data_IF_619755175195
#
_entry.id   IF_619755175195
#
_cell.length_a   1.000
_cell.length_b   1.000
_cell.length_c   1.000
_cell.angle_alpha   90.00
_cell.angle_beta   90.00
_cell.angle_gamma   90.00
#
_symmetry.space_group_name_H-M   'P 1'
#
loop_
_entity.id
_entity.type
_entity.pdbx_description
1 polymer ?
#
# COMPACT_ATOMS: atom_id res chain seq x y z
N UNK A 1 5.89 4.90 18.12
CA UNK A 1 6.78 3.38 18.27
C UNK A 1 7.70 3.26 17.32
N UNK A 2 8.79 4.10 16.94
CA UNK A 2 9.58 3.71 15.67
C UNK A 2 10.15 2.34 16.19
N UNK A 3 9.90 1.56 14.95
CA UNK A 3 10.19 -0.38 14.87
C UNK A 3 11.58 -0.42 14.73
N UNK A 4 12.83 -0.09 15.61
CA UNK A 4 14.30 -0.20 15.27
C UNK A 4 14.37 -1.68 14.26
N UNK A 5 15.78 -1.70 13.59
CA UNK A 5 15.97 -2.61 13.20
C UNK A 5 16.17 -3.73 14.11
N UNK A 6 16.39 -3.56 15.53
CA UNK A 6 16.60 -4.15 16.15
C UNK A 6 15.62 -5.24 16.70
N UNK A 7 14.68 -4.49 16.94
CA UNK A 7 13.10 -5.60 17.25
C UNK A 7 12.76 -6.31 16.17
N UNK A 8 13.39 -6.50 15.02
CA UNK A 8 13.18 -7.15 13.73
C UNK A 8 13.98 -8.76 13.74
N UNK A 9 13.32 -10.14 13.86
CA UNK A 9 13.61 -11.49 13.83
C UNK A 9 15.25 -11.40 13.62
N UNK A 10 16.22 -12.16 13.81
CA UNK A 10 17.28 -12.16 13.53
C UNK A 10 17.46 -12.42 11.83
N UNK A 11 16.60 -13.32 11.68
CA UNK A 11 17.14 -13.46 9.89
C UNK A 11 16.70 -12.47 8.95
N UNK A 12 15.42 -11.51 9.29
CA UNK A 12 15.47 -10.16 8.75
C UNK A 12 15.99 -9.54 8.61
N UNK A 13 16.89 -8.97 10.05
CA UNK A 13 18.02 -8.25 10.02
C UNK A 13 19.16 -8.30 9.36
N UNK A 14 19.35 -9.69 8.74
CA UNK A 14 20.75 -9.90 8.00
C UNK A 14 19.95 -9.57 6.47
N UNK A 15 18.82 -9.80 6.31
CA UNK A 15 18.32 -9.47 5.02
C UNK A 15 18.90 -8.20 4.82
N UNK A 16 18.40 -7.17 5.17
CA UNK A 16 18.08 -6.36 5.52
C UNK A 16 19.15 -4.85 5.25
N UNK A 17 20.03 -5.57 5.67
CA UNK A 17 21.70 -5.14 5.94
C UNK A 17 22.46 -5.52 4.72
N UNK A 18 22.26 -6.41 3.82
CA UNK A 18 22.87 -6.91 2.53
C UNK A 18 21.56 -5.99 1.47
N UNK A 19 20.52 -5.07 1.70
CA UNK A 19 20.45 -4.31 1.01
C UNK A 19 20.59 -2.75 1.12
N UNK A 20 22.26 -2.47 0.44
CA UNK A 20 22.59 -1.22 0.47
C UNK A 20 22.15 -0.51 -0.68
N UNK A 21 21.01 0.10 -0.15
CA UNK A 21 20.29 0.99 -0.77
C UNK A 21 21.48 2.41 -0.96
N UNK A 22 21.63 2.30 -2.04
CA UNK A 22 22.79 4.08 -1.82
C UNK A 22 21.97 5.18 -1.71
N UNK A 23 22.82 5.67 -0.83
CA UNK A 23 22.13 7.21 -0.25
C UNK A 23 21.80 7.57 -1.82
N UNK A 24 20.43 8.32 -1.76
CA UNK A 24 19.92 9.28 -2.82
C UNK A 24 20.62 11.07 -2.81
N UNK A 25 21.92 10.36 -3.29
CA UNK A 25 22.54 11.90 -3.60
C UNK A 25 21.74 13.08 -4.41
N UNK A 26 20.86 13.35 -3.95
CA UNK A 26 20.19 14.81 -4.34
C UNK A 26 19.52 15.60 -2.77
N UNK A 27 20.55 15.92 -2.12
CA UNK A 27 19.65 17.12 -1.21
C UNK A 27 19.38 18.43 -2.01
N UNK A 28 17.88 18.59 -2.48
CA UNK A 28 17.40 19.50 -2.33
C UNK A 28 17.43 20.31 -0.50
N UNK A 29 17.81 21.04 -0.96
CA UNK A 29 17.77 22.01 0.45
C UNK A 29 16.33 22.36 -0.18
N UNK A 30 15.68 22.20 1.12
CA UNK A 30 14.09 22.68 1.28
C UNK A 30 14.12 23.91 2.59
N UNK A 31 13.84 24.47 2.29
CA UNK A 31 14.15 25.21 4.09
C UNK A 31 12.64 25.01 4.90
N UNK A 32 12.86 24.65 5.65
CA UNK A 32 12.43 24.26 7.21
C UNK A 32 11.20 23.67 7.36
N UNK A 33 10.00 25.08 6.56
CA UNK A 33 9.15 25.20 6.53
C UNK A 33 7.88 24.05 4.99
N UNK A 34 8.75 24.15 4.22
CA UNK A 34 9.20 23.35 2.82
C UNK A 34 9.12 22.28 3.63
N UNK A 35 10.14 21.90 4.07
CA UNK A 35 10.39 19.98 4.76
C UNK A 35 9.04 19.57 5.29
N UNK A 36 8.99 20.63 6.67
CA UNK A 36 7.81 20.13 7.43
C UNK A 36 6.41 20.01 6.63
N UNK A 37 6.05 20.73 5.69
CA UNK A 37 4.95 20.46 4.88
C UNK A 37 4.86 18.86 3.82
N UNK A 38 5.99 18.99 3.25
CA UNK A 38 6.14 17.69 2.66
C UNK A 38 6.57 16.56 3.67
N UNK A 39 7.28 16.87 4.69
CA UNK A 39 7.00 15.71 5.66
C UNK A 39 5.68 14.96 6.37
N UNK A 40 4.51 15.86 6.54
CA UNK A 40 3.23 16.00 6.93
C UNK A 40 2.43 15.36 5.99
N UNK A 41 2.56 15.82 4.30
CA UNK A 41 2.40 15.40 3.09
C UNK A 41 2.39 13.79 2.48
N UNK A 42 3.52 13.53 3.19
CA UNK A 42 4.07 11.77 2.87
C UNK A 42 4.28 10.92 4.02
N UNK A 43 3.31 10.89 5.32
CA UNK A 43 2.97 10.51 6.32
C UNK A 43 1.93 11.05 6.87
N UNK A 44 1.16 9.61 7.68
CA UNK A 44 0.16 10.01 8.91
C UNK A 44 0.74 10.53 9.88
N UNK A 45 -0.47 11.36 10.63
CA UNK A 45 0.09 11.46 12.30
C UNK A 45 0.47 10.67 13.03
N UNK A 46 -0.24 8.87 12.47
CA UNK A 46 0.35 8.00 13.10
C UNK A 46 1.57 7.46 12.53
N UNK A 47 2.50 8.23 11.56
CA UNK A 47 3.73 7.97 10.98
C UNK A 47 3.47 6.93 9.95
N UNK A 48 2.41 6.55 9.20
CA UNK A 48 2.10 5.45 8.65
C UNK A 48 3.28 6.06 6.97
N UNK A 49 3.73 6.26 6.11
CA UNK A 49 4.67 6.32 4.87
C UNK A 49 3.32 6.80 3.72
N UNK A 50 3.02 7.27 3.33
CA UNK A 50 2.26 7.50 1.92
C UNK A 50 3.01 7.66 0.97
N UNK A 51 2.50 7.32 -0.58
CA UNK A 51 1.63 6.30 -0.60
C UNK A 51 2.16 5.01 -0.13
N UNK A 52 1.22 4.59 0.11
CA UNK A 52 1.46 2.85 1.06
C UNK A 52 0.89 1.76 -0.40
N UNK A 53 1.49 0.63 -0.56
CA UNK A 53 1.22 0.10 -1.32
C UNK A 53 1.40 -1.63 -1.31
N UNK A 54 0.41 -2.51 -1.62
CA UNK A 54 0.09 -3.41 -1.62
C UNK A 54 -0.27 -4.32 -2.78
N UNK A 55 0.47 -5.17 -3.84
CA UNK A 55 0.74 -5.50 -4.64
C UNK A 55 -0.04 -6.73 -4.90
N UNK A 56 -0.60 -7.35 -3.92
CA UNK A 56 -1.33 -8.68 -3.63
C UNK A 56 -2.32 -8.45 -2.42
N UNK A 57 -3.21 -7.72 -2.20
CA UNK A 57 -3.65 -7.05 -1.38
C UNK A 57 -4.91 -8.09 -0.76
N UNK A 58 -5.42 -8.89 -1.50
CA UNK A 58 -6.13 -10.20 -1.33
C UNK A 58 -7.12 -9.83 -0.15
N UNK A 59 -7.88 -10.05 0.82
CA UNK A 59 -9.08 -9.31 1.37
C UNK A 59 -9.12 -8.50 2.40
N UNK A 60 -7.90 -7.34 2.06
CA UNK A 60 -7.26 -6.48 2.94
C UNK A 60 -7.35 -6.59 4.66
N UNK A 61 -6.76 -7.80 4.70
CA UNK A 61 -6.74 -8.00 6.31
C UNK A 61 -5.33 -6.85 6.85
N UNK A 62 -4.56 -6.87 6.41
CA UNK A 62 -3.44 -6.18 6.86
C UNK A 62 -3.68 -4.30 6.96
N UNK A 63 -4.72 -4.03 5.97
CA UNK A 63 -5.25 -2.77 5.67
C UNK A 63 -6.37 -2.29 6.37
N UNK A 64 -7.68 -3.50 7.16
CA UNK A 64 -8.18 -3.24 7.90
C UNK A 64 -7.40 -3.03 9.58
N UNK A 65 -6.23 -3.91 9.91
CA UNK A 65 -5.79 -4.03 10.73
C UNK A 65 -4.85 -2.59 11.01
N UNK A 66 -4.30 -2.20 10.09
CA UNK A 66 -4.01 -0.57 10.14
C UNK A 66 -5.04 0.24 10.17
N UNK A 67 -6.08 0.02 9.55
CA UNK A 67 -7.01 1.11 10.37
C UNK A 67 -7.30 1.31 11.93
N UNK A 68 -7.31 0.03 12.54
CA UNK A 68 -7.64 -0.14 13.63
C UNK A 68 -6.32 0.56 14.58
N UNK A 69 -5.25 0.23 13.95
CA UNK A 69 -3.82 1.12 14.65
C UNK A 69 -4.05 2.75 14.66
N UNK A 70 -4.64 2.73 13.22
CA UNK A 70 -4.53 4.55 13.21
C UNK A 70 -5.49 4.58 14.18
N UNK A 71 -6.82 4.44 14.43
CA UNK A 71 -8.07 4.37 15.32
C UNK A 71 -7.54 4.69 16.62
N UNK A 72 -6.98 3.91 16.95
CA UNK A 72 -6.00 3.35 18.26
C UNK A 72 -5.25 5.05 18.89
N UNK A 73 -4.56 5.44 17.94
CA UNK A 73 -3.52 6.47 18.19
C UNK A 73 -4.75 7.90 18.10
N UNK A 74 -5.75 8.04 17.43
CA UNK A 74 -6.50 9.32 17.53
C UNK A 74 -7.68 9.33 18.95
N UNK A 75 -7.44 8.28 19.63
CA UNK A 75 -8.34 8.42 21.04
C UNK A 75 -7.93 9.51 21.94
N UNK A 76 -8.74 10.29 21.69
CA UNK A 76 -8.86 11.53 22.83
C UNK A 76 -7.87 12.70 22.05
N UNK A 77 -7.78 12.70 20.49
CA UNK A 77 -7.20 14.10 20.14
C UNK A 77 -8.58 14.63 19.39
N UNK A 78 -8.50 15.60 18.87
CA UNK A 78 -9.17 16.62 18.38
C UNK A 78 -10.27 15.72 16.89
N UNK A 79 -11.17 15.93 16.80
CA UNK A 79 -12.29 15.27 15.75
C UNK A 79 -11.65 15.69 14.32
N UNK A 80 -11.19 17.14 13.59
CA UNK A 80 -11.00 17.72 12.74
C UNK A 80 -9.26 16.77 12.28
N UNK A 81 -8.42 16.81 13.22
CA UNK A 81 -7.33 16.44 12.69
C UNK A 81 -7.47 14.84 12.71
N UNK A 82 -8.61 14.01 13.46
CA UNK A 82 -8.47 12.96 12.95
C UNK A 82 -9.40 12.40 11.23
N UNK A 83 -10.29 13.05 11.18
CA UNK A 83 -10.54 12.98 9.99
C UNK A 83 -10.09 13.69 8.85
N UNK A 84 -9.31 14.71 9.19
CA UNK A 84 -7.80 15.08 7.92
C UNK A 84 -7.04 13.55 8.01
N UNK A 85 -6.51 13.26 9.07
CA UNK A 85 -5.10 11.96 8.96
C UNK A 85 -5.97 10.66 8.04
N UNK A 86 -7.37 10.77 8.76
CA UNK A 86 -8.14 9.40 8.04
C UNK A 86 -8.63 9.43 6.54
N UNK A 87 -8.62 10.58 6.00
CA UNK A 87 -8.80 10.94 4.26
C UNK A 87 -7.69 10.76 3.96
N UNK A 88 -6.54 11.30 4.68
CA UNK A 88 -5.21 11.10 4.05
C UNK A 88 -5.07 9.88 3.74
N UNK A 89 -4.73 9.12 5.10
CA UNK A 89 -4.51 7.03 4.75
C UNK A 89 -5.77 6.88 3.85
N UNK A 90 -7.16 6.92 3.52
CA UNK A 90 -7.56 6.44 2.74
C UNK A 90 -6.95 6.74 1.20
N UNK A 91 -6.58 7.95 0.77
CA UNK A 91 -6.08 8.75 0.00
C UNK A 91 -4.64 7.94 -0.88
N UNK A 92 -3.95 7.78 0.16
CA UNK A 92 -2.65 6.78 0.65
C UNK A 92 -2.51 5.56 0.05
N UNK A 93 -3.79 4.96 0.01
CA UNK A 93 -3.77 3.45 -0.64
C UNK A 93 -3.48 3.46 -2.51
N UNK A 94 -2.88 2.27 -2.30
CA UNK A 94 -2.44 1.69 -3.31
C UNK A 94 -2.45 0.48 -3.40
N UNK A 95 -3.60 -0.42 -3.45
CA UNK A 95 -3.83 -1.77 -3.89
C UNK A 95 -4.52 -2.35 -4.68
N UNK A 96 -3.73 -3.74 -4.89
CA UNK A 96 -4.25 -4.11 -6.34
C UNK A 96 -4.09 -5.87 -6.04
N UNK A 97 -5.06 -6.13 -6.84
CA UNK A 97 -5.22 -7.68 -6.69
C UNK A 97 -5.59 -8.11 -8.03
N UNK A 98 -5.34 -9.32 -8.95
CA UNK A 98 -5.99 -9.79 -9.81
C UNK A 98 -7.31 -10.51 -10.29
N UNK A 99 -8.03 -10.11 -8.80
CA UNK A 99 -9.32 -11.05 -8.66
C UNK A 99 -9.97 -10.42 -8.65
N UNK A 100 -11.13 -9.19 -9.33
CA UNK A 100 -12.49 -8.49 -9.04
C UNK A 100 -13.33 -8.81 -7.92
N UNK A 101 -13.30 -10.40 -7.75
CA UNK A 101 -14.26 -10.55 -6.47
C UNK A 101 -13.49 -10.14 -4.94
N UNK A 102 -12.40 -10.36 -5.10
CA UNK A 102 -11.19 -9.81 -4.22
C UNK A 102 -11.30 -8.78 -3.64
N UNK A 103 -11.11 -7.45 -4.88
CA UNK A 103 -11.13 -6.45 -4.92
C UNK A 103 -12.01 -5.62 -4.23
N UNK A 104 -13.42 -6.18 -4.99
CA UNK A 104 -14.56 -5.89 -4.13
C UNK A 104 -14.92 -5.86 -3.04
N UNK A 105 -14.23 -7.31 -2.72
CA UNK A 105 -14.33 -7.61 -1.15
C UNK A 105 -13.98 -6.51 -0.55
N UNK A 106 -12.81 -6.46 -0.46
CA UNK A 106 -11.40 -5.81 -0.06
C UNK A 106 -12.01 -4.37 -0.41
N UNK A 107 -12.52 -3.60 -0.72
CA UNK A 107 -13.29 -2.45 -0.71
C UNK A 107 -14.35 -2.27 0.49
N UNK A 108 -15.35 -3.31 0.43
CA UNK A 108 -16.66 -3.55 1.11
C UNK A 108 -15.93 -3.49 2.56
N UNK A 109 -14.83 -4.41 2.86
CA UNK A 109 -14.52 -4.97 3.91
C UNK A 109 -13.70 -3.62 4.88
N UNK A 110 -12.93 -2.82 3.94
CA UNK A 110 -12.55 -1.87 5.07
C UNK A 110 -13.28 -0.64 4.68
N UNK A 111 -14.65 -0.25 3.96
CA UNK A 111 -15.25 0.48 4.61
C UNK A 111 -16.08 -0.11 5.28
N UNK A 112 -16.69 -1.24 5.57
CA UNK A 112 -17.22 -1.81 7.32
C UNK A 112 -16.44 -1.67 8.34
N UNK A 113 -15.28 -1.86 7.97
CA UNK A 113 -14.16 -1.62 9.23
C UNK A 113 -14.19 -0.10 10.05
N UNK A 114 -14.19 0.65 8.80
CA UNK A 114 -13.96 2.25 9.38
C UNK A 114 -15.07 2.53 9.41
N UNK A 115 -16.33 2.43 9.22
CA UNK A 115 -17.54 2.42 9.79
C UNK A 115 -17.58 2.05 11.65
N UNK A 116 -17.61 0.87 11.51
CA UNK A 116 -17.32 0.20 13.03
C UNK A 116 -16.32 0.76 13.80
N UNK A 117 -15.28 1.24 13.15
CA UNK A 117 -14.18 2.39 13.84
C UNK A 117 -14.69 3.87 14.22
N UNK A 118 -15.90 4.05 14.08
CA UNK A 118 -16.34 5.33 14.04
C UNK A 118 -15.50 6.35 13.43
N UNK A 119 -15.32 6.09 11.90
CA UNK A 119 -13.81 7.22 11.24
C UNK A 119 -15.01 7.06 9.95
N UNK A 120 -15.57 6.59 9.54
CA UNK A 120 -16.73 7.20 8.64
C UNK A 120 -18.29 7.46 9.15
N UNK A 121 -18.77 7.85 8.68
CA UNK A 121 -20.35 8.04 8.94
C UNK A 121 -20.83 7.05 8.32
N UNK A 122 -22.08 6.24 8.92
CA UNK A 122 -23.48 5.50 8.44
C UNK A 122 -24.57 6.33 7.47
N UNK A 123 -24.59 6.95 7.72
CA UNK A 123 -25.36 8.42 6.95
C UNK A 123 -25.33 9.96 7.57
N UNK A 124 -25.45 10.39 6.47
CA UNK A 124 -24.61 12.06 6.05
C UNK A 124 -24.07 12.09 7.04
N UNK A 125 -23.50 13.63 6.81
CA UNK A 125 -22.42 14.25 7.64
C UNK A 125 -22.32 14.49 9.03
N UNK A 126 -21.18 13.61 9.56
CA UNK A 126 -21.20 13.78 10.75
C UNK A 126 -19.55 14.79 11.51
N UNK A 127 -19.83 15.09 12.52
CA UNK A 127 -18.28 15.83 13.13
C UNK A 127 -17.15 14.67 13.24
N UNK A 128 -16.07 15.05 12.63
CA UNK A 128 -15.03 14.12 13.28
C UNK A 128 -14.83 13.04 12.11
N UNK A 129 -16.20 12.30 11.42
CA UNK A 129 -16.35 11.65 10.53
C UNK A 129 -15.76 11.47 8.98
N UNK A 130 -15.77 10.94 7.89
CA UNK A 130 -15.60 10.92 6.70
C UNK A 130 -16.88 10.54 6.39
N UNK A 131 -17.67 11.09 5.39
CA UNK A 131 -18.43 11.03 4.48
C UNK A 131 -18.51 9.62 3.73
N UNK A 132 -19.19 8.49 4.24
CA UNK A 132 -19.13 7.44 3.33
C UNK A 132 -19.24 6.94 1.86
N UNK A 133 -19.81 7.86 0.95
CA UNK A 133 -19.82 8.06 -0.55
C UNK A 133 -18.39 8.85 -0.99
N UNK A 134 -18.09 9.97 -0.55
CA UNK A 134 -16.07 10.28 -0.28
C UNK A 134 -15.23 9.27 -0.43
N UNK A 135 -15.61 8.22 0.68
CA UNK A 135 -14.55 6.92 1.11
C UNK A 135 -14.85 5.85 0.26
N UNK A 136 -16.26 5.62 -0.32
CA UNK A 136 -16.35 4.68 -1.81
C UNK A 136 -15.34 5.08 -2.34
N UNK A 137 -15.73 5.83 -2.55
CA UNK A 137 -15.16 6.67 -4.38
C UNK A 137 -13.42 6.56 -4.05
N UNK A 138 -13.11 6.77 -3.06
CA UNK A 138 -11.90 7.12 -2.36
C UNK A 138 -11.24 5.43 -2.81
N UNK A 139 -12.18 4.64 -1.86
CA UNK A 139 -11.30 2.99 -2.27
C UNK A 139 -11.55 2.34 -3.33
N UNK A 140 -12.60 3.02 -4.77
CA UNK A 140 -12.77 2.58 -5.56
C UNK A 140 -11.76 2.98 -6.92
N UNK A 141 -11.00 3.77 -6.56
CA UNK A 141 -10.09 4.70 -7.49
C UNK A 141 -8.37 3.65 -6.74
N UNK A 142 -8.33 3.78 -5.11
CA UNK A 142 -7.12 3.25 -4.75
C UNK A 142 -6.99 1.78 -4.63
N UNK A 143 -7.77 0.76 -4.95
CA UNK A 143 -7.94 -0.88 -4.86
C UNK A 143 -8.60 -1.09 -6.37
N UNK A 144 -7.64 -1.45 -6.76
CA UNK A 144 -7.75 -1.56 -8.49
C UNK A 144 -7.71 -2.99 -9.02
N UNK A 145 -8.01 -3.88 -10.16
CA UNK A 145 -7.94 -5.24 -10.19
C UNK A 145 -7.03 -5.20 -11.33
N UNK A 146 -5.76 -5.95 -11.03
CA UNK A 146 -4.67 -5.42 -12.06
C UNK A 146 -3.42 -6.65 -12.01
N UNK A 147 -3.18 -7.32 -12.78
CA UNK A 147 -1.65 -7.58 -12.57
C UNK A 147 -0.33 -7.00 -12.90
N UNK A 148 0.09 -6.79 -11.73
CA UNK A 148 0.83 -6.09 -11.76
C UNK A 148 2.20 -6.42 -11.98
N UNK A 149 2.36 -7.87 -12.61
CA UNK A 149 3.56 -8.38 -13.11
C UNK A 149 3.47 -8.52 -15.04
N UNK A 150 2.33 -8.16 -15.66
CA UNK A 150 1.84 -8.27 -16.61
C UNK A 150 1.45 -6.37 -16.98
N UNK A 151 1.10 -5.98 -16.35
CA UNK A 151 0.26 -4.74 -16.43
C UNK A 151 1.27 -3.47 -15.96
N UNK A 152 1.30 -2.12 -16.44
CA UNK A 152 2.05 -1.10 -15.73
C UNK A 152 1.29 -0.73 -14.36
N UNK A 153 2.08 -0.14 -13.42
CA UNK A 153 1.62 0.46 -11.91
C UNK A 153 0.60 1.71 -12.30
N UNK A 154 -0.83 1.05 -11.41
CA UNK A 154 -1.84 2.44 -12.21
C UNK A 154 -1.77 3.52 -11.58
N UNK A 155 -0.67 3.88 -10.96
CA UNK A 155 -0.48 5.44 -10.30
C UNK A 155 0.55 5.90 -10.42
N UNK A 156 0.67 7.03 -11.00
CA UNK A 156 1.76 7.90 -11.13
C UNK A 156 2.88 8.08 -10.24
N UNK A 157 2.36 7.83 -9.29
CA UNK A 157 3.07 8.30 -7.81
C UNK A 157 3.76 7.02 -7.34
N UNK A 158 4.91 6.84 -7.10
CA UNK A 158 5.78 5.68 -6.68
C UNK A 158 5.40 5.48 -4.81
N UNK A 159 5.08 4.06 -4.62
CA UNK A 159 4.59 3.79 -3.35
C UNK A 159 5.81 4.45 -2.31
N UNK A 160 5.90 4.89 -1.31
CA UNK A 160 6.95 4.92 -0.05
C UNK A 160 7.25 3.90 0.53
N UNK A 161 5.96 3.13 1.18
CA UNK A 161 6.09 1.78 2.20
C UNK A 161 5.00 0.80 1.34
N UNK A 162 5.63 -0.70 0.68
CA UNK A 162 5.71 -1.48 0.34
C UNK A 162 4.98 -2.63 1.37
N UNK A 163 3.91 -3.36 1.74
CA UNK A 163 3.54 -4.20 2.44
C UNK A 163 2.73 -4.99 1.60
N UNK A 164 3.19 -6.56 1.24
CA UNK A 164 2.67 -6.98 0.41
C UNK A 164 3.00 -8.85 0.46
N UNK A 165 1.85 -9.90 0.54
CA UNK A 165 2.40 -11.19 0.94
C UNK A 165 1.89 -11.88 -0.33
N UNK A 166 2.76 -11.60 -1.18
CA UNK A 166 2.47 -12.01 -2.84
C UNK A 166 2.18 -13.34 -2.76
N UNK A 167 0.81 -14.11 -3.89
CA UNK A 167 1.12 -15.75 -4.19
C UNK A 167 2.43 -16.69 -4.16
N UNK A 168 2.64 -17.95 -3.13
CA UNK A 168 3.76 -18.32 -3.17
C UNK A 168 3.63 -19.36 -4.91
N UNK A 169 2.83 -19.26 -5.67
CA UNK A 169 2.56 -19.76 -7.47
C UNK A 169 4.19 -19.48 -8.17
N UNK A 170 5.04 -21.02 -8.27
CA UNK A 170 5.92 -20.36 -8.97
C UNK A 170 5.30 -20.05 -10.54
N UNK A 171 6.43 -19.53 -11.40
CA UNK A 171 5.48 -18.76 -12.92
C UNK A 171 5.08 -19.89 -13.73
N UNK A 172 5.84 -21.04 -13.68
CA UNK A 172 5.45 -22.62 -14.32
C UNK A 172 4.05 -22.65 -13.82
N UNK A 173 3.62 -22.91 -12.53
CA UNK A 173 2.39 -23.02 -11.96
C UNK A 173 1.20 -22.06 -12.52
N UNK A 174 1.46 -20.38 -12.61
CA UNK A 174 0.62 -19.59 -12.93
C UNK A 174 -0.50 -20.56 -14.00
N UNK A 175 0.42 -20.68 -15.35
CA UNK A 175 -0.52 -20.94 -16.43
C UNK A 175 -0.90 -22.13 -16.86
N UNK A 176 -0.90 -23.18 -15.72
CA UNK A 176 -0.74 -23.95 -15.89
C UNK A 176 -2.54 -25.14 -16.08
N UNK A 177 -2.92 -25.66 -17.36
CA UNK A 177 -3.48 -25.53 -17.97
C UNK A 177 -4.85 -25.14 -18.88
N UNK A 178 -3.68 -23.58 -19.01
CA UNK A 178 -4.34 -22.83 -20.61
C UNK A 178 -3.93 -23.36 -21.43
N UNK A 179 -4.65 -23.12 -22.28
CA UNK A 179 -4.61 -23.58 -23.39
C UNK A 179 -2.89 -22.45 -24.42
N UNK A 180 -3.03 -21.60 -23.80
CA UNK A 180 -1.78 -20.58 -24.24
C UNK A 180 -0.88 -20.60 -23.18
N UNK A 181 -0.62 -21.96 -21.84
CA UNK A 181 -0.18 -21.51 -21.02
C UNK A 181 1.56 -21.62 -20.89
N UNK A 182 2.12 -21.99 -22.07
CA UNK A 182 3.22 -22.44 -22.80
C UNK A 182 3.93 -21.12 -22.72
N UNK A 183 3.26 -19.74 -24.20
CA UNK A 183 3.96 -18.85 -24.23
C UNK A 183 3.51 -17.67 -23.24
N UNK A 184 2.51 -17.96 -22.52
CA UNK A 184 2.14 -16.63 -21.66
C UNK A 184 3.34 -17.41 -19.98
N UNK A 185 4.44 -18.19 -20.20
CA UNK A 185 5.55 -18.29 -19.14
C UNK A 185 6.07 -17.81 -19.73
N UNK A 186 6.69 -17.75 -21.14
CA UNK A 186 7.73 -17.30 -21.75
C UNK A 186 7.81 -15.81 -21.85
N UNK A 187 6.85 -15.17 -22.48
CA UNK A 187 6.17 -13.89 -21.95
C UNK A 187 6.63 -12.90 -21.10
N UNK A 188 5.82 -13.72 -19.92
CA UNK A 188 6.24 -13.64 -18.48
C UNK A 188 8.18 -13.39 -17.90
N UNK A 189 8.62 -14.44 -18.39
CA UNK A 189 9.87 -14.59 -18.05
C UNK A 189 10.92 -13.72 -18.48
N UNK A 190 10.33 -13.79 -19.75
CA UNK A 190 11.35 -12.42 -20.70
C UNK A 190 11.19 -11.18 -20.46
N UNK A 191 9.70 -10.97 -19.99
CA UNK A 191 9.75 -9.18 -19.26
C UNK A 191 10.36 -9.29 -18.15
N UNK A 192 10.17 -10.48 -16.71
CA UNK A 192 10.52 -10.07 -15.48
C UNK A 192 12.38 -10.44 -15.81
N UNK A 193 13.04 -10.80 -16.98
CA UNK A 193 14.28 -10.40 -17.06
C UNK A 193 14.49 -9.18 -17.44
N UNK A 194 13.97 -8.56 -18.52
CA UNK A 194 14.04 -7.36 -18.74
C UNK A 194 14.31 -6.45 -17.47
N UNK A 195 13.33 -6.35 -16.66
CA UNK A 195 13.15 -5.60 -15.54
C UNK A 195 14.20 -5.56 -14.68
N UNK A 196 14.71 -7.20 -14.46
CA UNK A 196 15.61 -7.51 -14.05
C UNK A 196 17.14 -6.94 -14.25
N UNK A 197 17.11 -6.64 -15.58
CA UNK A 197 18.25 -6.65 -16.04
C UNK A 197 18.41 -4.54 -16.48
N UNK A 198 17.68 -4.11 -16.23
CA UNK A 198 17.19 -2.64 -16.56
C UNK A 198 17.49 -1.95 -14.94
N UNK A 199 16.90 -2.70 -13.78
CA UNK A 199 17.32 -2.50 -12.21
C UNK A 199 18.28 -2.28 -11.12
N UNK A 200 19.24 -2.52 -12.57
CA UNK A 200 20.83 -3.12 -11.52
C UNK A 200 21.33 -4.19 -10.61
N UNK A 201 22.28 -4.11 -9.91
CA UNK A 201 22.73 -5.19 -9.78
C UNK A 201 21.86 -6.93 -8.83
N UNK A 202 22.28 -8.10 -9.65
CA UNK A 202 21.21 -8.45 -9.82
C UNK A 202 21.64 -9.37 -8.57
N UNK A 203 20.32 -9.70 -7.70
CA UNK A 203 19.94 -10.85 -6.60
C UNK A 203 20.52 -12.08 -6.81
N UNK A 204 21.54 -12.64 -6.47
CA UNK A 204 22.06 -13.61 -6.97
C UNK A 204 21.97 -14.80 -5.59
#
# INVERSE_FOLDING_TARGET
TNMHLADLPPGFQKHIKKLNFPPSEKEVTLDEGSLEAVQRSERTSSGIPLPFSDMSCGGGIFHARMLRKHSELFEGQSTDLRKEDTERLFRGFQLVDVDELVVRSTRKRLLLEAIRLGLVSLEGEQEGKLDRNLVETILEQNIVCSDTLQEDWPWDQAPRLIIANPPWLRIKDRFRGMEDGSQRRKDLSEKLRSLSNDSGPRFS
#
